data_IF_390488425941
#
_entry.id   IF_390488425941
#
_cell.length_a   1.000
_cell.length_b   1.000
_cell.length_c   1.000
_cell.angle_alpha   90.00
_cell.angle_beta   90.00
_cell.angle_gamma   90.00
#
_symmetry.space_group_name_H-M   'P 1'
#
loop_
_entity.id
_entity.type
_entity.pdbx_description
1 polymer ?
#
# COMPACT_ATOMS: atom_id res chain seq x y z
N UNK A 1 12.16 8.02 3.90
CA UNK A 1 12.47 6.76 4.32
C UNK A 1 11.52 5.65 4.01
N UNK A 2 12.20 4.46 3.62
CA UNK A 2 11.47 3.18 3.49
C UNK A 2 10.80 2.77 4.62
N UNK A 3 11.26 2.63 5.84
CA UNK A 3 10.38 2.23 6.97
C UNK A 3 8.77 3.23 6.91
N UNK A 4 9.09 4.51 7.29
CA UNK A 4 8.10 5.49 7.49
C UNK A 4 6.56 5.04 6.04
N UNK A 5 7.35 5.28 5.35
CA UNK A 5 6.21 5.04 4.08
C UNK A 5 6.05 3.78 4.40
N UNK A 6 6.51 2.33 4.31
CA UNK A 6 5.95 1.32 5.22
C UNK A 6 4.95 1.26 5.97
N UNK A 7 5.09 1.92 6.85
CA UNK A 7 3.77 2.09 8.06
C UNK A 7 2.97 2.81 7.94
N UNK A 8 3.33 4.15 6.93
CA UNK A 8 2.02 4.59 6.74
C UNK A 8 1.49 3.98 5.66
N UNK A 9 1.21 3.19 4.99
CA UNK A 9 0.84 1.91 4.14
C UNK A 9 0.20 1.02 5.14
N UNK A 10 0.36 0.48 5.84
CA UNK A 10 -0.07 -0.12 6.83
C UNK A 10 -1.26 0.42 7.41
N UNK A 11 -0.83 1.44 8.54
CA UNK A 11 -1.93 2.64 8.54
C UNK A 11 -3.33 3.30 7.96
N UNK A 12 -2.92 3.21 6.70
CA UNK A 12 -4.17 3.93 5.77
C UNK A 12 -4.60 2.43 5.24
N UNK A 13 -4.13 1.55 5.21
CA UNK A 13 -5.04 0.25 4.57
C UNK A 13 -5.75 0.15 5.96
N UNK A 14 -5.36 -0.35 7.23
CA UNK A 14 -6.22 -0.51 8.47
C UNK A 14 -7.17 0.63 8.71
N UNK A 15 -6.77 1.54 8.23
CA UNK A 15 -8.09 3.16 8.10
C UNK A 15 -9.13 3.25 7.09
N UNK A 16 -8.61 2.93 6.34
CA UNK A 16 -9.74 2.66 4.84
C UNK A 16 -9.44 3.74 4.42
N UNK A 17 -8.46 4.43 4.39
CA UNK A 17 -8.23 5.73 3.40
C UNK A 17 -7.32 5.27 1.97
N UNK A 18 -8.09 4.86 0.87
CA UNK A 18 -7.67 4.38 -0.60
C UNK A 18 -7.27 5.67 -0.81
N UNK A 19 -7.88 6.82 -0.99
CA UNK A 19 -6.72 7.68 -1.90
C UNK A 19 -5.96 8.17 -1.27
N UNK A 20 -5.70 8.41 -0.04
CA UNK A 20 -4.09 8.58 0.43
C UNK A 20 -3.25 7.53 0.43
N UNK A 21 -3.66 6.13 0.49
CA UNK A 21 -3.11 5.37 0.37
C UNK A 21 -2.07 5.38 -0.90
N UNK A 22 -3.33 5.51 -2.02
CA UNK A 22 -2.63 5.29 -3.60
C UNK A 22 -1.12 6.39 -3.78
N UNK A 23 -1.72 7.27 -3.11
CA UNK A 23 -0.35 8.47 -2.95
C UNK A 23 0.79 8.36 -1.95
N UNK A 24 0.57 7.52 -1.15
CA UNK A 24 1.45 6.68 -0.45
C UNK A 24 1.93 5.39 -0.59
N UNK A 25 1.20 4.94 -1.31
CA UNK A 25 2.30 3.63 -2.33
C UNK A 25 2.95 4.21 -3.45
N UNK A 26 2.61 5.11 -3.76
CA UNK A 26 3.44 5.90 -4.98
C UNK A 26 4.89 6.44 -4.30
N UNK A 27 4.21 7.03 -3.29
CA UNK A 27 5.72 7.96 -2.70
C UNK A 27 6.51 6.50 -2.24
N UNK A 28 5.74 5.36 -1.28
CA UNK A 28 7.16 4.36 -1.20
C UNK A 28 7.99 3.28 -2.15
N UNK A 29 7.04 3.41 -3.47
CA UNK A 29 8.11 2.91 -4.47
C UNK A 29 9.34 3.97 -4.71
N UNK A 30 8.35 5.59 -4.37
CA UNK A 30 9.81 6.20 -5.11
C UNK A 30 11.18 6.54 -3.55
N UNK A 31 10.52 5.88 -2.53
CA UNK A 31 12.18 6.14 -1.51
C UNK A 31 12.05 4.57 -1.66
N UNK A 32 12.39 3.65 -2.56
CA UNK A 32 12.71 2.58 -2.78
C UNK A 32 11.64 1.23 -2.45
N UNK A 33 11.15 1.32 -1.81
CA UNK A 33 10.37 0.11 -1.10
C UNK A 33 10.23 -0.93 -2.45
N UNK A 34 9.96 -2.35 -2.45
CA UNK A 34 9.92 -3.13 -3.19
C UNK A 34 8.03 -3.69 -3.31
N UNK A 35 7.51 -3.76 -4.81
CA UNK A 35 5.99 -4.26 -4.88
C UNK A 35 5.67 -5.34 -3.94
N UNK A 36 6.76 -6.30 -3.75
CA UNK A 36 6.56 -6.93 -2.52
C UNK A 36 6.81 -6.83 -1.36
N UNK A 37 7.50 -5.82 -0.66
CA UNK A 37 7.11 -5.02 0.71
C UNK A 37 5.56 -4.54 0.95
N UNK A 38 5.53 -3.67 -0.13
CA UNK A 38 3.97 -3.18 0.37
C UNK A 38 3.17 -3.92 0.12
N UNK A 39 3.28 -4.90 -0.56
CA UNK A 39 1.97 -5.97 -0.46
C UNK A 39 1.80 -7.15 0.87
N UNK A 40 3.61 -7.84 1.27
CA UNK A 40 3.22 -8.11 2.29
C UNK A 40 2.94 -7.52 3.73
N UNK A 41 3.35 -5.86 3.55
CA UNK A 41 2.53 -5.29 4.44
C UNK A 41 0.72 -4.46 4.82
N UNK A 42 0.39 -4.91 3.62
CA UNK A 42 -0.91 -4.82 2.99
C UNK A 42 -1.55 -6.44 3.43
N UNK A 43 -0.74 -7.36 3.03
CA UNK A 43 -1.10 -8.55 3.41
C UNK A 43 -1.29 -8.87 5.18
N UNK A 44 -0.01 -8.77 6.13
CA UNK A 44 -0.17 -8.36 7.80
C UNK A 44 -0.80 -7.88 7.78
N UNK A 45 -1.52 -6.67 7.15
CA UNK A 45 -2.62 -5.67 8.19
C UNK A 45 -3.83 -6.56 7.95
N UNK A 46 -4.35 -7.50 7.42
CA UNK A 46 -5.04 -8.32 7.33
C UNK A 46 -5.51 -8.89 8.72
N UNK A 47 -4.60 -9.46 9.02
CA UNK A 47 -4.76 -9.51 10.79
C UNK A 47 -5.09 -8.40 11.79
N UNK A 48 -5.09 -7.27 11.71
CA UNK A 48 -5.49 -6.14 12.01
C UNK A 48 -6.47 -4.94 12.02
N UNK A 49 -6.98 -4.94 10.59
CA UNK A 49 -8.15 -4.30 9.67
C UNK A 49 -9.18 -4.66 9.38
N UNK A 50 -8.76 -6.81 9.30
CA UNK A 50 -9.64 -7.39 8.35
C UNK A 50 -9.18 -7.33 7.00
N UNK A 51 -9.76 -8.79 6.07
CA UNK A 51 -9.11 -9.14 5.03
C UNK A 51 -10.25 -7.81 3.78
N UNK A 52 -11.35 -7.81 4.25
CA UNK A 52 -11.92 -6.75 3.46
C UNK A 52 -11.07 -5.38 3.52
N UNK A 53 -10.65 -4.70 4.41
CA UNK A 53 -9.32 -3.71 4.11
C UNK A 53 -8.47 -4.01 3.31
N UNK A 54 -7.55 -5.26 3.70
CA UNK A 54 -6.26 -5.25 2.78
C UNK A 54 -6.67 -5.72 1.48
N UNK A 55 -7.88 -6.63 0.90
CA UNK A 55 -8.43 -6.37 -0.50
C UNK A 55 -8.46 -5.27 -1.28
N UNK A 56 -8.81 -4.30 -0.40
CA UNK A 56 -9.06 -2.83 -0.92
C UNK A 56 -7.81 -1.95 -1.36
N UNK A 57 -6.85 -2.21 0.02
CA UNK A 57 -5.76 -1.82 -0.51
C UNK A 57 -4.70 -2.49 -1.75
N UNK A 58 -5.24 -4.11 -1.67
CA UNK A 58 -4.36 -4.52 -2.68
C UNK A 58 -4.89 -4.06 -4.27
N UNK A 59 -6.14 -4.10 -4.37
CA UNK A 59 -6.53 -3.00 -5.38
C UNK A 59 -6.01 -1.74 -5.94
N UNK A 60 -5.79 -0.86 -5.21
CA UNK A 60 -4.89 0.43 -4.93
C UNK A 60 -3.51 0.26 -5.41
N UNK A 61 -2.90 -0.77 -4.54
CA UNK A 61 -1.19 -1.37 -5.10
C UNK A 61 -1.57 -2.18 -6.73
N UNK A 62 -2.59 -3.03 -6.89
CA UNK A 62 -2.58 -2.63 -8.60
C UNK A 62 -2.73 -1.89 -9.13
N UNK A 63 -3.77 -0.84 -9.12
CA UNK A 63 -3.78 0.11 -9.76
C UNK A 63 -2.54 1.13 -9.98
N UNK A 64 -1.82 1.15 -8.85
CA UNK A 64 -0.10 2.11 -9.05
C UNK A 64 0.49 1.56 -9.54
N UNK A 65 0.58 0.19 -9.63
CA UNK A 65 1.45 -0.66 -10.43
C UNK A 65 1.21 -0.43 -11.80
N UNK A 66 -0.17 -1.10 -12.25
CA UNK A 66 -0.65 -0.39 -13.91
C UNK A 66 -0.05 0.82 -14.18
N UNK A 67 -0.82 2.12 -13.31
CA UNK A 67 -0.24 3.28 -13.78
C UNK A 67 1.09 3.68 -13.88
N UNK A 68 1.89 2.99 -13.15
CA UNK A 68 3.78 3.24 -13.48
C UNK A 68 3.94 2.48 -14.58
N UNK A 69 3.51 1.31 -14.59
CA UNK A 69 3.93 0.40 -15.89
C UNK A 69 3.42 1.06 -17.24
N UNK A 70 2.76 1.70 -16.98
CA UNK A 70 1.88 2.51 -18.70
C UNK A 70 2.91 4.31 -19.10
N UNK A 71 4.01 4.22 -17.88
CA UNK A 71 4.74 5.61 -18.19
C UNK A 71 6.38 4.91 -18.46
#
# INVERSE_FOLDING_TARGET
HQTRQLVTVAALTVLSKPDELKLHTHAALNVGCTKEEIAEVIFQTSIYGGVPAANTALTVLKEVLEERDAE
#
